data_IF_298480991178
#
_entry.id   IF_298480991178
#
_cell.length_a   1.000
_cell.length_b   1.000
_cell.length_c   1.000
_cell.angle_alpha   90.00
_cell.angle_beta   90.00
_cell.angle_gamma   90.00
#
_symmetry.space_group_name_H-M   'P 1'
#
loop_
_entity.id
_entity.type
_entity.pdbx_description
1 polymer ?
#
# COMPACT_ATOMS: atom_id res chain seq x y z
N UNK A 1 -66.61 9.84 20.24
CA UNK A 1 -65.41 10.08 19.99
C UNK A 1 -64.79 8.74 20.64
N UNK A 2 -64.04 7.85 19.31
CA UNK A 2 -63.00 6.80 19.42
C UNK A 2 -62.20 6.88 18.40
N UNK A 3 -60.98 7.41 18.62
CA UNK A 3 -59.60 7.34 17.87
C UNK A 3 -58.83 6.21 18.12
N UNK A 4 -58.99 5.34 16.94
CA UNK A 4 -58.42 4.14 16.95
C UNK A 4 -57.07 4.76 16.14
N UNK A 5 -56.00 4.32 16.68
CA UNK A 5 -54.57 4.72 16.88
C UNK A 5 -54.12 3.71 15.99
N UNK A 6 -53.97 3.86 14.40
CA UNK A 6 -53.34 2.89 13.75
C UNK A 6 -51.76 2.49 14.27
N UNK A 7 -52.10 1.05 14.47
CA UNK A 7 -50.59 -0.49 14.75
C UNK A 7 -49.68 0.26 13.64
N UNK A 8 -48.48 1.02 13.88
CA UNK A 8 -47.41 0.77 12.83
C UNK A 8 -46.66 0.15 13.29
N UNK A 9 -46.54 -1.08 12.28
CA UNK A 9 -46.16 -2.60 12.53
C UNK A 9 -44.61 -2.42 12.38
N UNK A 10 -44.03 -2.49 13.45
CA UNK A 10 -42.60 -2.88 13.68
C UNK A 10 -42.46 -3.90 12.77
N UNK A 11 -41.41 -3.64 11.54
CA UNK A 11 -41.04 -4.68 10.88
C UNK A 11 -39.59 -4.71 11.50
N UNK A 12 -39.67 -6.36 11.30
CA UNK A 12 -38.69 -7.20 12.98
C UNK A 12 -37.11 -7.03 11.76
N UNK A 13 -36.32 -7.06 12.57
CA UNK A 13 -34.96 -7.13 12.04
C UNK A 13 -34.00 -8.85 11.04
N UNK A 14 -34.76 -8.32 9.85
CA UNK A 14 -34.14 -9.55 9.23
C UNK A 14 -33.95 -8.83 8.07
N UNK A 15 -32.25 -8.53 7.83
CA UNK A 15 -31.68 -8.70 6.51
C UNK A 15 -29.69 -8.10 7.09
N UNK A 16 -29.63 -8.84 7.99
CA UNK A 16 -28.27 -9.15 8.46
C UNK A 16 -28.12 -10.27 7.14
N UNK A 17 -27.07 -10.20 6.60
CA UNK A 17 -26.97 -10.97 5.33
C UNK A 17 -26.05 -10.33 4.30
N UNK A 18 -26.05 -8.59 4.42
CA UNK A 18 -24.57 -7.93 3.57
C UNK A 18 -23.28 -8.44 4.41
N UNK A 19 -23.73 -8.84 5.57
CA UNK A 19 -22.24 -8.88 6.72
C UNK A 19 -21.08 -9.92 6.18
N UNK A 20 -20.82 -10.40 4.91
CA UNK A 20 -20.34 -11.64 4.33
C UNK A 20 -19.84 -11.80 3.32
N UNK A 21 -20.66 -10.82 2.31
CA UNK A 21 -20.71 -11.32 0.59
C UNK A 21 -19.01 -10.25 0.07
N UNK A 22 -18.17 -10.24 0.83
CA UNK A 22 -16.95 -9.61 0.28
C UNK A 22 -15.53 -10.32 1.13
N UNK A 23 -15.89 -11.58 1.33
CA UNK A 23 -14.20 -12.13 1.14
C UNK A 23 -13.83 -12.00 -0.68
N UNK A 24 -12.91 -10.56 -0.13
CA UNK A 24 -12.01 -10.06 -0.96
C UNK A 24 -11.67 -11.26 -1.68
N UNK A 25 -11.98 -10.64 -3.40
CA UNK A 25 -11.71 -11.53 -4.39
C UNK A 25 -10.24 -11.99 -4.51
N UNK A 26 -8.94 -11.13 -3.85
CA UNK A 26 -8.02 -10.91 -3.88
C UNK A 26 -7.44 -12.84 -3.21
N UNK A 27 -8.60 -12.55 -1.77
CA UNK A 27 -7.91 -13.38 -0.62
C UNK A 27 -7.64 -14.76 -0.80
N UNK A 28 -8.17 -15.68 -1.55
CA UNK A 28 -7.35 -16.99 -2.44
C UNK A 28 -6.12 -16.67 -3.24
N UNK A 29 -5.91 -15.51 -3.50
CA UNK A 29 -4.77 -15.17 -4.00
C UNK A 29 -3.38 -15.22 -2.85
N UNK A 30 -4.39 -14.11 -2.44
CA UNK A 30 -3.13 -13.53 -1.12
C UNK A 30 -3.04 -14.82 -0.01
N UNK A 31 -4.01 -15.82 -0.09
CA UNK A 31 -3.42 -16.98 0.54
C UNK A 31 -2.33 -18.07 -0.20
N UNK A 32 -2.32 -17.99 -1.77
CA UNK A 32 -1.76 -18.93 -2.36
C UNK A 32 0.06 -18.22 -2.52
N UNK A 33 -0.06 -16.40 -2.54
CA UNK A 33 1.07 -16.02 -2.47
C UNK A 33 1.83 -16.19 -1.27
N UNK A 34 1.03 -16.35 -0.14
CA UNK A 34 1.76 -16.10 1.22
C UNK A 34 2.45 -17.59 1.19
N UNK A 35 1.64 -19.07 0.71
CA UNK A 35 1.90 -20.46 0.76
C UNK A 35 3.03 -20.80 -0.06
N UNK A 36 3.16 -19.86 -0.73
CA UNK A 36 4.41 -19.91 -2.17
C UNK A 36 5.02 -19.35 -1.73
N UNK A 37 5.33 -18.54 -0.48
CA UNK A 37 6.04 -17.62 -0.30
C UNK A 37 6.70 -16.70 -1.48
N UNK A 38 5.37 -16.08 -2.71
CA UNK A 38 5.75 -15.28 -3.46
C UNK A 38 4.82 -14.32 -3.27
N UNK A 39 6.47 -12.97 -3.74
CA UNK A 39 5.52 -11.69 -3.36
C UNK A 39 4.34 -11.36 -4.71
N UNK A 40 3.35 -10.14 -4.11
CA UNK A 40 2.82 -9.48 -4.39
C UNK A 40 3.07 -8.18 -4.77
N UNK A 41 3.77 -7.74 -6.12
CA UNK A 41 3.40 -6.29 -6.15
C UNK A 41 2.34 -5.69 -7.08
N UNK A 42 1.94 -4.56 -6.73
CA UNK A 42 1.13 -3.71 -6.78
C UNK A 42 2.03 -2.37 -8.09
N UNK A 43 1.74 -2.17 -8.56
CA UNK A 43 2.67 -1.31 -9.60
C UNK A 43 1.69 0.02 -9.86
N UNK A 44 1.91 0.82 -10.34
CA UNK A 44 1.28 2.23 -11.41
C UNK A 44 0.62 1.83 -11.74
N UNK A 45 -0.60 2.71 -12.18
CA UNK A 45 -1.57 2.70 -13.00
C UNK A 45 -2.87 1.86 -11.68
N UNK A 46 -4.00 1.74 -12.27
CA UNK A 46 -5.23 0.75 -11.85
C UNK A 46 -6.16 -0.23 -12.63
N UNK A 47 -5.45 -0.52 -13.93
CA UNK A 47 -6.06 -1.65 -14.60
C UNK A 47 -7.58 -0.90 -14.97
N UNK A 48 -7.92 0.37 -15.27
CA UNK A 48 -9.62 0.36 -15.27
C UNK A 48 -9.85 1.06 -16.54
N UNK A 49 -10.11 1.16 -17.40
CA UNK A 49 -10.71 2.25 -18.22
C UNK A 49 -11.34 3.41 -17.74
N UNK A 50 -12.24 3.16 -17.04
CA UNK A 50 -13.47 3.85 -16.54
C UNK A 50 -12.84 4.81 -15.69
N UNK A 51 -11.86 4.29 -14.91
CA UNK A 51 -11.04 5.11 -13.80
C UNK A 51 -9.89 5.91 -14.98
N UNK A 52 -9.22 5.75 -15.98
CA UNK A 52 -8.19 6.10 -16.42
C UNK A 52 -9.01 7.15 -17.86
N UNK A 53 -9.96 7.22 -17.92
CA UNK A 53 -11.07 8.14 -18.96
C UNK A 53 -11.41 9.22 -17.90
N UNK A 54 -11.83 9.01 -16.62
CA UNK A 54 -12.17 10.02 -15.73
C UNK A 54 -11.56 11.04 -15.63
N UNK A 55 -10.00 10.49 -15.27
CA UNK A 55 -9.18 11.14 -15.45
C UNK A 55 -8.09 11.59 -16.87
N UNK A 56 -8.77 11.85 -17.69
CA UNK A 56 -8.48 11.81 -19.15
C UNK A 56 -7.02 13.24 -19.33
N UNK A 57 -7.75 14.51 -18.25
CA UNK A 57 -7.19 15.64 -18.10
C UNK A 57 -6.10 15.88 -17.12
N UNK A 58 -6.02 14.74 -16.15
CA UNK A 58 -5.06 14.71 -14.98
C UNK A 58 -3.73 13.98 -15.73
N UNK A 59 -2.47 14.77 -15.13
CA UNK A 59 -1.37 14.72 -15.58
C UNK A 59 -0.51 13.56 -15.16
N UNK A 60 -1.16 12.68 -14.53
CA UNK A 60 -0.53 11.31 -14.22
C UNK A 60 -0.66 10.84 -12.25
N UNK A 61 -1.17 11.96 -11.80
CA UNK A 61 -1.38 11.87 -10.36
C UNK A 61 -2.38 11.16 -9.96
N UNK A 62 -3.19 11.37 -10.41
CA UNK A 62 -4.73 10.96 -10.18
C UNK A 62 -5.15 9.60 -10.70
N UNK A 63 -4.61 9.44 -12.03
CA UNK A 63 -4.62 8.04 -12.91
C UNK A 63 -3.75 7.26 -12.57
N UNK A 64 -2.52 7.59 -12.09
CA UNK A 64 -1.63 6.00 -12.23
C UNK A 64 -0.65 6.00 -10.64
N UNK A 65 -0.84 7.05 -9.70
CA UNK A 65 -0.45 7.25 -8.31
C UNK A 65 -1.17 6.59 -7.25
N UNK A 66 -2.60 7.53 -7.09
CA UNK A 66 -3.51 7.48 -6.28
C UNK A 66 -4.56 6.28 -5.50
N UNK A 67 -4.34 5.35 -6.58
CA UNK A 67 -5.12 4.12 -6.20
C UNK A 67 -4.23 3.08 -5.95
N UNK A 68 -2.97 3.42 -6.18
CA UNK A 68 -1.83 2.09 -5.69
C UNK A 68 -1.69 2.28 -3.85
N UNK A 69 -1.28 3.95 -3.81
CA UNK A 69 -1.10 4.85 -2.72
C UNK A 69 -2.79 4.20 -1.88
N UNK A 70 -3.84 3.91 -1.87
CA UNK A 70 -5.31 3.67 -1.77
C UNK A 70 -5.15 2.14 -1.72
N UNK A 71 -4.56 1.25 -2.21
CA UNK A 71 -4.60 -0.28 -2.12
C UNK A 71 -3.63 -0.57 -0.93
N UNK A 72 -2.77 0.21 -1.04
CA UNK A 72 -1.84 0.04 0.59
C UNK A 72 -2.31 0.53 2.15
N UNK A 73 -3.27 1.47 2.23
CA UNK A 73 -4.15 2.01 2.25
C UNK A 73 -4.71 0.95 3.30
N UNK A 74 -5.79 0.56 1.76
CA UNK A 74 -6.95 -0.97 2.63
C UNK A 74 -6.06 -1.50 3.22
N UNK A 75 -4.70 -2.20 2.23
CA UNK A 75 -4.37 -3.26 2.91
C UNK A 75 -4.18 -3.36 4.31
N UNK A 76 -3.49 -2.29 4.71
CA UNK A 76 -3.30 -2.33 6.10
C UNK A 76 -4.28 -1.51 6.83
N UNK A 77 -5.18 -0.95 6.64
CA UNK A 77 -6.88 -0.96 7.59
C UNK A 77 -7.57 -2.05 7.43
N UNK A 78 -7.91 -2.73 6.79
CA UNK A 78 -8.41 -4.10 6.75
C UNK A 78 -7.42 -5.14 7.54
N UNK A 79 -6.46 -5.07 7.71
CA UNK A 79 -5.18 -6.10 8.80
C UNK A 79 -5.36 -6.99 7.53
N UNK A 80 -4.90 -6.86 6.29
CA UNK A 80 -4.75 -7.85 4.77
C UNK A 80 -3.23 -8.99 5.74
N UNK A 81 -2.13 -8.43 5.23
CA UNK A 81 -0.83 -9.29 5.94
C UNK A 81 -0.90 -9.55 7.36
N UNK A 82 -1.22 -9.29 8.29
CA UNK A 82 -1.83 -10.20 10.02
C UNK A 82 -2.87 -11.44 9.49
N UNK A 83 -3.50 -11.16 8.45
CA UNK A 83 -4.24 -12.49 7.95
C UNK A 83 -2.75 -13.89 7.41
N UNK A 84 -2.26 -13.12 6.41
CA UNK A 84 -1.45 -13.83 5.64
C UNK A 84 0.14 -13.76 6.29
N UNK A 85 0.83 -14.38 7.32
CA UNK A 85 1.64 -13.99 7.71
C UNK A 85 3.11 -14.42 6.85
N UNK A 86 3.39 -14.54 5.86
CA UNK A 86 4.18 -14.65 4.81
C UNK A 86 4.38 -13.93 3.71
N UNK A 87 3.11 -13.11 3.86
CA UNK A 87 2.44 -12.79 2.55
C UNK A 87 3.52 -11.40 2.23
N UNK A 88 4.34 -11.37 1.30
CA UNK A 88 5.06 -10.21 0.78
C UNK A 88 4.55 -9.06 0.18
N UNK A 89 4.49 -7.69 0.13
CA UNK A 89 3.85 -7.05 -0.88
C UNK A 89 4.91 -5.71 -1.21
N UNK A 90 4.93 -5.91 -2.69
CA UNK A 90 5.71 -4.67 -3.07
C UNK A 90 4.79 -3.37 -3.68
N UNK A 91 5.06 -2.06 -3.42
CA UNK A 91 4.49 -0.89 -3.77
C UNK A 91 5.67 -0.55 -4.65
N UNK A 92 4.77 -0.34 -5.88
CA UNK A 92 6.35 -0.06 -7.10
C UNK A 92 5.99 1.30 -7.81
N UNK A 93 7.25 1.59 -8.08
CA UNK A 93 6.76 2.96 -9.16
C UNK A 93 5.69 4.02 -8.90
N UNK A 94 5.57 4.22 -7.53
CA UNK A 94 4.58 5.35 -7.03
C UNK A 94 5.28 6.59 -5.99
N UNK A 95 6.84 6.95 -5.99
CA UNK A 95 7.20 7.33 -4.86
C UNK A 95 7.28 6.46 -3.45
N UNK A 96 7.95 7.00 -2.34
CA UNK A 96 7.74 6.82 -0.73
C UNK A 96 7.47 7.87 -0.20
N UNK A 97 7.45 9.17 -0.82
CA UNK A 97 7.00 9.94 -0.23
C UNK A 97 5.61 10.27 0.42
N UNK A 98 4.55 9.33 -0.18
CA UNK A 98 3.11 9.59 0.22
C UNK A 98 3.49 8.97 1.76
N UNK A 99 4.27 8.21 2.02
CA UNK A 99 4.52 7.42 3.83
C UNK A 99 3.45 7.53 4.81
N UNK A 100 4.75 8.85 4.81
CA UNK A 100 4.10 9.90 6.42
C UNK A 100 3.03 10.08 5.99
N UNK A 101 1.67 10.44 5.20
CA UNK A 101 0.98 10.75 5.30
C UNK A 101 -0.19 10.08 5.40
N UNK A 102 0.55 8.63 4.81
CA UNK A 102 -0.74 7.67 4.58
C UNK A 102 -0.52 7.18 6.38
N UNK A 103 0.48 6.95 6.54
CA UNK A 103 0.58 6.45 8.20
C UNK A 103 0.02 7.14 9.40
N UNK A 104 0.46 8.77 9.14
CA UNK A 104 -0.40 9.79 9.84
C UNK A 104 -1.87 9.77 9.81
N UNK A 105 -3.25 9.40 8.44
CA UNK A 105 -3.86 9.32 8.30
C UNK A 105 -4.42 7.61 8.98
N UNK A 106 -3.70 6.43 8.60
CA UNK A 106 -3.75 5.46 9.29
C UNK A 106 -4.50 5.14 10.61
N UNK A 107 -2.94 6.47 11.18
CA UNK A 107 -3.24 6.42 13.01
C UNK A 107 -4.43 6.91 13.35
N UNK A 108 -4.75 7.45 13.03
CA UNK A 108 -6.12 8.79 13.52
C UNK A 108 -7.26 7.75 12.92
N UNK A 109 -7.47 6.88 11.68
CA UNK A 109 -8.67 5.95 11.82
C UNK A 109 -8.59 4.65 12.25
N UNK A 110 -7.34 4.17 13.06
CA UNK A 110 -7.09 3.26 13.85
C UNK A 110 -7.78 3.45 15.43
N UNK A 111 -7.20 5.03 16.03
CA UNK A 111 -7.30 5.42 17.09
C UNK A 111 -9.01 5.80 17.03
N UNK A 112 -9.54 5.82 16.52
CA UNK A 112 -11.06 6.15 16.18
C UNK A 112 -11.84 4.76 16.23
N UNK A 113 -11.78 3.60 16.75
CA UNK A 113 -11.70 2.40 16.19
C UNK A 113 -11.14 1.89 17.60
N UNK A 114 -10.31 2.39 18.66
CA UNK A 114 -10.13 2.40 20.09
C UNK A 114 -8.61 1.10 19.83
N UNK A 115 -7.45 1.39 18.83
CA UNK A 115 -6.71 0.52 18.00
C UNK A 115 -5.53 1.42 17.48
N UNK A 116 -4.47 0.77 18.02
CA UNK A 116 -3.02 1.58 17.69
C UNK A 116 -2.33 1.39 16.30
N UNK A 117 -2.10 1.94 15.72
CA UNK A 117 -1.10 1.41 14.50
C UNK A 117 0.19 1.02 15.15
N UNK A 118 0.60 -0.18 14.71
CA UNK A 118 2.35 -0.52 14.92
C UNK A 118 3.23 0.49 14.88
N UNK A 119 4.29 0.25 15.46
CA UNK A 119 5.67 1.52 15.19
C UNK A 119 6.40 1.19 14.31
N UNK A 120 6.61 0.02 14.10
CA UNK A 120 7.17 -0.65 12.71
C UNK A 120 6.27 -1.26 11.76
N UNK A 121 5.43 -0.15 10.99
CA UNK A 121 3.97 -0.35 10.54
C UNK A 121 4.40 -1.28 9.25
N UNK A 122 5.57 -0.95 8.13
CA UNK A 122 5.81 -1.08 6.94
C UNK A 122 6.67 -2.83 7.31
N UNK A 123 7.48 -3.20 8.20
CA UNK A 123 8.23 -4.49 8.50
C UNK A 123 7.18 -4.98 8.89
N UNK A 124 6.29 -4.79 10.23
CA UNK A 124 5.39 -5.93 10.45
C UNK A 124 4.32 -6.61 9.16
N UNK A 125 4.14 -5.27 8.27
CA UNK A 125 2.91 -6.02 7.48
C UNK A 125 4.00 -6.77 6.45
N UNK A 126 5.08 -6.68 6.41
CA UNK A 126 5.71 -7.13 5.19
C UNK A 126 5.70 -6.46 3.83
N UNK A 127 5.66 -5.22 4.02
CA UNK A 127 4.93 -4.05 2.80
C UNK A 127 6.23 -3.50 2.25
N UNK A 128 6.99 -3.34 1.37
CA UNK A 128 8.00 -3.63 1.21
C UNK A 128 7.51 -1.73 -0.31
N UNK A 129 8.19 -0.64 -0.07
CA UNK A 129 7.74 0.35 -1.50
C UNK A 129 8.90 0.98 -1.79
N UNK A 130 8.90 1.14 -3.34
CA UNK A 130 10.05 1.69 -4.18
C UNK A 130 9.75 2.99 -3.81
N UNK A 131 11.42 3.62 -3.14
CA UNK A 131 11.55 4.63 -3.42
C UNK A 131 11.95 5.19 -4.66
N UNK A 132 12.18 6.63 -4.80
CA UNK A 132 12.71 7.12 -6.16
C UNK A 132 14.18 7.69 -5.37
N UNK A 133 15.33 8.41 -6.39
CA UNK A 133 16.49 9.13 -6.30
C UNK A 133 16.63 10.29 -5.32
N UNK A 134 15.19 11.02 -5.67
CA UNK A 134 14.64 12.48 -5.52
C UNK A 134 14.16 12.80 -4.24
N UNK A 135 13.82 11.44 -4.06
CA UNK A 135 12.66 11.18 -2.28
C UNK A 135 13.19 11.51 -1.23
N UNK A 136 12.77 12.19 -0.61
CA UNK A 136 12.96 12.89 1.12
C UNK A 136 13.38 11.35 1.75
N UNK A 137 14.60 10.72 1.75
CA UNK A 137 14.20 9.29 2.59
C UNK A 137 14.34 9.64 3.85
N UNK A 138 15.15 10.80 4.59
CA UNK A 138 15.46 10.79 6.00
C UNK A 138 14.34 11.06 6.75
N UNK A 139 13.32 11.94 5.92
CA UNK A 139 11.99 12.15 6.39
C UNK A 139 11.04 10.62 6.27
N UNK A 140 11.20 10.16 4.89
CA UNK A 140 10.46 9.13 4.94
C UNK A 140 10.64 8.31 6.12
N UNK A 141 11.75 7.76 5.86
CA UNK A 141 12.53 6.39 6.97
C UNK A 141 12.49 6.45 8.62
N UNK A 142 12.08 7.85 8.76
CA UNK A 142 11.32 8.10 10.29
C UNK A 142 9.84 7.30 10.54
N UNK A 143 8.80 6.87 9.34
CA UNK A 143 7.56 6.40 9.01
C UNK A 143 7.95 4.80 8.33
N UNK A 144 8.66 4.75 7.23
CA UNK A 144 8.99 3.49 6.47
C UNK A 144 9.67 2.26 7.09
N UNK A 145 10.71 2.51 8.31
CA UNK A 145 11.63 1.61 8.76
C UNK A 145 12.56 1.47 7.67
N UNK A 146 13.90 0.97 8.04
CA UNK A 146 14.97 0.90 7.01
C UNK A 146 14.83 -0.54 5.95
N UNK A 147 14.16 -1.33 6.66
CA UNK A 147 14.16 -2.40 6.38
C UNK A 147 12.84 -2.42 5.06
N UNK A 148 12.29 -2.00 4.56
CA UNK A 148 11.06 -2.21 3.82
C UNK A 148 11.44 -0.82 2.13
N UNK A 149 12.24 -0.21 2.13
CA UNK A 149 12.25 0.64 1.14
C UNK A 149 13.36 -0.63 0.01
N UNK A 150 12.51 -0.27 -1.06
CA UNK A 150 13.74 -0.69 -2.67
C UNK A 150 13.89 0.35 -3.41
N UNK A 151 14.24 0.15 -4.59
CA UNK A 151 14.40 0.65 -5.56
C UNK A 151 14.74 -0.05 -6.47
N UNK A 152 14.47 0.29 -8.11
CA UNK A 152 14.32 0.39 -9.37
C UNK A 152 14.34 1.32 -10.29
N UNK A 153 14.85 1.10 -11.29
CA UNK A 153 15.68 1.40 -12.15
C UNK A 153 14.09 2.19 -13.23
N UNK A 154 13.26 1.70 -13.28
CA UNK A 154 11.85 1.38 -14.37
C UNK A 154 12.64 1.23 -15.48
N UNK A 155 13.58 0.13 -15.97
CA UNK A 155 13.84 0.64 -17.38
C UNK A 155 13.38 0.20 -18.50
N UNK A 156 13.19 0.59 -19.99
CA UNK A 156 12.27 0.86 -21.06
C UNK A 156 10.99 1.56 -20.75
N UNK A 157 11.14 2.61 -19.46
CA UNK A 157 9.93 3.25 -19.91
C UNK A 157 10.38 4.90 -20.26
N UNK A 158 9.36 5.46 -21.43
CA UNK A 158 9.99 6.97 -21.89
C UNK A 158 9.44 7.86 -21.10
N UNK A 159 8.83 8.30 -19.92
CA UNK A 159 9.34 8.82 -18.73
C UNK A 159 9.80 9.00 -18.25
N UNK A 160 9.37 9.84 -17.07
CA UNK A 160 10.71 10.59 -15.66
C UNK A 160 10.44 9.33 -14.77
N UNK A 161 9.84 8.07 -15.07
CA UNK A 161 10.22 7.03 -13.72
C UNK A 161 11.50 5.91 -14.30
N UNK A 162 11.75 6.24 -15.59
CA UNK A 162 13.30 5.51 -16.39
C UNK A 162 14.36 6.12 -15.65
N UNK A 163 15.14 5.44 -14.91
CA UNK A 163 16.56 6.19 -14.37
C UNK A 163 17.18 4.70 -14.03
N UNK A 164 18.38 4.79 -15.44
CA UNK A 164 18.77 3.85 -15.54
C UNK A 164 20.33 3.81 -14.70
N UNK A 165 20.40 4.89 -14.33
CA UNK A 165 21.51 5.04 -12.83
C UNK A 165 20.84 5.31 -11.21
N UNK A 166 19.79 4.54 -11.63
CA UNK A 166 18.65 5.18 -10.02
C UNK A 166 19.96 4.34 -8.74
N UNK A 167 20.07 3.53 -8.92
CA UNK A 167 21.39 2.51 -7.88
C UNK A 167 22.31 3.22 -7.62
N UNK A 168 23.51 3.69 -8.89
CA UNK A 168 24.70 4.35 -8.65
C UNK A 168 24.11 5.88 -8.15
N UNK A 169 22.89 6.28 -8.83
CA UNK A 169 22.70 8.04 -8.18
C UNK A 169 22.36 7.56 -6.79
N UNK A 170 21.35 6.77 -6.10
CA UNK A 170 20.98 6.35 -5.26
C UNK A 170 22.49 6.64 -3.85
N UNK A 171 22.95 5.69 -4.17
CA UNK A 171 24.52 5.55 -3.62
C UNK A 171 25.57 6.71 -3.53
N UNK A 172 25.88 7.54 -4.57
CA UNK A 172 25.95 8.91 -4.91
C UNK A 172 25.45 9.72 -3.81
N UNK A 173 24.45 9.67 -3.81
CA UNK A 173 23.83 11.29 -3.68
C UNK A 173 23.06 11.29 -2.20
N UNK A 174 21.82 9.66 -1.90
CA UNK A 174 21.22 9.58 -1.31
C UNK A 174 21.86 9.76 0.29
N UNK A 175 21.19 10.90 0.69
CA UNK A 175 21.01 11.48 2.07
C UNK A 175 20.89 11.12 3.47
N UNK A 176 21.50 9.52 3.13
CA UNK A 176 20.85 8.09 4.65
C UNK A 176 22.43 7.70 4.84
N UNK A 177 22.34 7.12 5.91
CA UNK A 177 23.98 6.29 6.04
C UNK A 177 23.72 5.13 5.18
N UNK A 178 25.35 4.87 4.73
CA UNK A 178 25.78 3.44 4.08
C UNK A 178 24.55 2.33 4.44
N UNK A 179 24.76 2.08 5.28
CA UNK A 179 24.03 0.53 5.99
C UNK A 179 22.23 1.09 5.38
N UNK A 180 21.98 2.29 5.20
CA UNK A 180 20.70 1.88 4.50
C UNK A 180 20.80 1.76 3.31
N UNK A 181 21.43 2.68 2.74
CA UNK A 181 22.04 2.39 1.26
C UNK A 181 21.79 0.94 0.58
N UNK A 182 22.63 0.31 1.42
CA UNK A 182 23.11 -1.27 0.86
C UNK A 182 21.66 -2.17 0.87
N UNK A 183 21.11 -2.01 2.38
CA UNK A 183 19.70 -2.69 2.47
C UNK A 183 18.89 -2.22 1.26
N UNK A 184 18.12 -1.05 0.33
CA UNK A 184 17.36 -0.25 0.26
C UNK A 184 18.67 -1.46 -1.77
N UNK A 185 19.76 -1.10 -1.85
CA UNK A 185 20.36 -2.18 -2.97
C UNK A 185 20.43 -3.35 -3.01
N UNK A 186 20.30 -4.14 -1.80
CA UNK A 186 20.52 -5.38 -1.52
C UNK A 186 19.29 -6.22 -0.80
N UNK A 187 19.89 -5.98 0.98
CA UNK A 187 19.32 -6.81 1.76
C UNK A 187 17.63 -6.90 1.50
N UNK A 188 17.08 -5.39 0.73
CA UNK A 188 15.64 -5.47 1.18
C UNK A 188 14.73 -6.15 0.27
N UNK A 189 15.69 -5.56 -1.49
CA UNK A 189 15.01 -6.48 -2.28
C UNK A 189 14.92 -8.01 -2.45
N UNK A 190 16.44 -8.51 -1.72
CA UNK A 190 16.19 -10.10 -1.63
C UNK A 190 15.05 -10.10 -0.44
N UNK A 191 15.09 -9.70 0.36
CA UNK A 191 14.15 -9.96 1.31
C UNK A 191 12.17 -10.21 0.78
N UNK A 192 12.20 -9.23 -0.24
CA UNK A 192 10.94 -9.05 -0.74
C UNK A 192 10.90 -10.35 -1.91
N UNK A 193 11.21 -10.25 -2.39
CA UNK A 193 11.55 -11.15 -3.98
C UNK A 193 11.92 -12.76 -3.53
N UNK A 194 12.75 -13.14 -2.19
CA UNK A 194 13.07 -14.28 -2.06
C UNK A 194 14.26 -14.81 -2.96
N UNK A 195 15.18 -14.00 -3.17
CA UNK A 195 16.91 -14.32 -3.76
C UNK A 195 17.87 -14.40 -2.79
#
# INVERSE_FOLDING_TARGET
MRQGKRRLRRLSPRSRSRAHAQRSLLRPLYRLASDLNIPICVHSANGAFTTYDFYADDPGFCKFKLAVIGAFHSLVFHRVPQRFPRLRIGIIEVSSQWIPYAVHDLARRFSRRGRTLPKSLLKESRIYVACQTDDDLDHVLQYADEDNLVIGTDYGHADNASEIEALRNLRRQGKVSDRVIDKILDANPRALYGL
#
